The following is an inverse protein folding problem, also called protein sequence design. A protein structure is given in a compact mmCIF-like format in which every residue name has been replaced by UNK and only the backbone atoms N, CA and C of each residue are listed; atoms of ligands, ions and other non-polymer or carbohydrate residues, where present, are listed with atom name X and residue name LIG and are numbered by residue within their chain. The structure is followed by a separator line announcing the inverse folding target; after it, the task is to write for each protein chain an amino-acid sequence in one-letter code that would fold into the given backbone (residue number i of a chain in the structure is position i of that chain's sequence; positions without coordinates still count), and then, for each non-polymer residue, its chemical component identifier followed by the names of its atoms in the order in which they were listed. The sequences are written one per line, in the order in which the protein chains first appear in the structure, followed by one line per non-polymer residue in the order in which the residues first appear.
data_IF_590701724788
#
_entry.id   IF_590701724788
#
_cell.length_a   1.000
_cell.length_b   1.000
_cell.length_c   1.000
_cell.angle_alpha   90.00
_cell.angle_beta   90.00
_cell.angle_gamma   90.00
#
_symmetry.space_group_name_H-M   'P 1'
#
loop_
_entity.id
_entity.type
_entity.pdbx_description
1 polymer ?
#
# COMPACT_ATOMS: atom_id res chain seq x y z
N UNK A 1 27.93 61.14 -27.53
CA UNK A 1 28.21 61.28 -25.76
C UNK A 1 27.49 60.09 -25.33
N UNK A 2 28.78 59.11 -25.09
CA UNK A 2 28.81 57.56 -24.70
C UNK A 2 28.24 57.51 -23.10
N UNK A 3 27.24 56.90 -22.65
CA UNK A 3 27.15 56.81 -21.13
C UNK A 3 28.12 55.99 -20.45
N UNK A 4 28.92 56.90 -19.52
CA UNK A 4 29.58 55.77 -18.32
C UNK A 4 28.90 55.04 -17.83
N UNK A 5 28.70 53.26 -18.07
CA UNK A 5 28.62 52.45 -17.41
C UNK A 5 29.36 52.44 -15.91
N UNK A 6 29.02 53.04 -15.43
CA UNK A 6 29.43 52.76 -14.11
C UNK A 6 29.18 51.39 -13.20
N UNK A 7 30.09 50.66 -12.96
CA UNK A 7 30.21 49.17 -12.44
C UNK A 7 29.25 48.94 -10.90
N UNK A 8 28.45 48.61 -10.41
CA UNK A 8 28.21 48.04 -9.11
C UNK A 8 29.37 48.58 -8.03
N UNK A 9 28.93 49.10 -6.56
CA UNK A 9 30.09 49.18 -5.71
C UNK A 9 30.32 47.81 -5.27
N UNK A 10 31.71 47.49 -4.73
CA UNK A 10 31.97 46.09 -4.60
C UNK A 10 31.23 45.68 -3.58
N UNK A 11 30.51 46.52 -2.93
CA UNK A 11 29.25 46.27 -1.86
C UNK A 11 27.92 45.47 -2.39
N UNK A 12 27.48 46.17 -3.36
CA UNK A 12 26.38 45.51 -4.24
C UNK A 12 26.65 44.28 -4.90
N UNK A 13 27.53 44.30 -5.55
CA UNK A 13 28.44 42.87 -6.23
C UNK A 13 28.57 41.83 -4.75
N UNK A 14 28.51 42.15 -3.82
CA UNK A 14 28.75 41.38 -2.81
C UNK A 14 27.15 40.75 -2.21
N UNK A 15 26.37 41.76 -2.51
CA UNK A 15 24.75 41.84 -2.08
C UNK A 15 24.21 40.91 -3.31
N UNK A 16 24.51 41.19 -4.40
CA UNK A 16 24.03 40.36 -5.33
C UNK A 16 24.23 38.65 -5.22
N UNK A 17 25.65 38.32 -4.90
CA UNK A 17 26.72 36.93 -4.97
C UNK A 17 25.54 36.34 -3.66
N UNK A 18 25.16 36.93 -2.65
CA UNK A 18 24.46 36.64 -1.82
C UNK A 18 23.10 36.04 -1.86
N UNK A 19 22.33 36.87 -2.32
CA UNK A 19 21.58 36.93 -2.92
C UNK A 19 21.11 35.56 -4.08
N UNK A 20 22.02 35.59 -4.83
CA UNK A 20 22.44 34.61 -5.48
C UNK A 20 22.74 32.97 -4.98
N UNK A 21 23.08 33.24 -4.34
CA UNK A 21 23.76 32.54 -3.85
C UNK A 21 22.55 31.64 -2.46
N UNK A 22 21.68 32.27 -1.95
CA UNK A 22 20.24 32.33 -1.28
C UNK A 22 19.49 31.45 -2.51
N UNK A 23 19.38 32.21 -3.62
CA UNK A 23 18.17 31.59 -4.37
C UNK A 23 18.84 30.21 -5.00
N UNK A 24 19.90 30.13 -5.16
CA UNK A 24 20.38 29.20 -5.88
C UNK A 24 19.97 27.56 -4.57
N UNK A 25 20.67 27.94 -3.44
CA UNK A 25 20.39 27.14 -2.20
C UNK A 25 18.92 26.54 -1.85
N UNK A 26 18.15 27.87 -2.25
CA UNK A 26 16.51 27.71 -1.97
C UNK A 26 16.26 26.91 -2.96
N UNK A 27 16.36 26.87 -4.68
CA UNK A 27 16.22 25.62 -5.46
C UNK A 27 16.76 24.49 -5.70
N UNK A 28 18.06 23.95 -4.86
CA UNK A 28 18.16 23.16 -4.61
C UNK A 28 17.57 22.36 -3.29
N UNK A 29 17.64 22.95 -1.98
CA UNK A 29 16.59 22.36 -0.97
C UNK A 29 15.37 22.02 -1.34
N UNK A 30 14.27 23.05 -2.41
CA UNK A 30 13.04 22.74 -3.07
C UNK A 30 13.28 21.67 -3.67
N UNK A 31 14.41 20.91 -4.63
CA UNK A 31 14.63 19.97 -5.56
C UNK A 31 14.33 18.74 -4.96
N UNK A 32 15.71 18.96 -3.82
CA UNK A 32 15.86 17.64 -2.78
C UNK A 32 14.34 17.04 -2.46
N UNK A 33 13.78 18.41 -1.59
CA UNK A 33 12.95 17.39 -0.60
C UNK A 33 11.70 17.50 -2.06
N UNK A 34 11.39 17.61 -3.05
CA UNK A 34 10.78 17.26 -4.27
C UNK A 34 11.14 16.01 -4.51
N UNK A 35 12.30 15.27 -4.68
CA UNK A 35 12.83 14.32 -4.67
C UNK A 35 12.38 13.29 -3.51
N UNK A 36 12.29 13.62 -2.42
CA UNK A 36 12.28 12.86 -1.24
C UNK A 36 10.91 12.58 -1.35
N UNK A 37 9.89 13.55 -1.52
CA UNK A 37 8.59 13.18 -1.40
C UNK A 37 8.08 12.77 -2.38
N UNK A 38 8.53 12.66 -3.48
CA UNK A 38 8.45 11.33 -5.24
C UNK A 38 8.94 10.23 -4.62
N UNK A 39 9.95 10.12 -3.84
CA UNK A 39 10.27 9.08 -3.58
C UNK A 39 9.55 7.98 -2.39
N UNK A 40 9.29 8.97 -1.45
CA UNK A 40 8.57 8.85 -0.19
C UNK A 40 7.63 7.30 -0.95
N UNK A 41 6.62 7.36 -1.93
CA UNK A 41 6.05 6.56 -2.44
C UNK A 41 6.30 5.06 -2.97
N UNK A 42 7.74 5.37 -3.52
CA UNK A 42 8.68 4.45 -3.66
C UNK A 42 9.17 4.02 -3.03
N UNK A 43 9.66 4.30 -1.65
CA UNK A 43 10.52 3.93 -0.29
C UNK A 43 8.64 3.50 0.48
N UNK A 44 8.55 2.71 0.29
CA UNK A 44 7.80 2.11 1.44
C UNK A 44 8.38 1.96 2.44
N UNK A 45 8.26 2.41 4.04
CA UNK A 45 9.12 2.04 4.76
C UNK A 45 8.58 0.86 5.33
N UNK A 46 7.26 0.48 4.87
CA UNK A 46 6.61 -0.16 5.59
C UNK A 46 6.85 -1.85 4.47
N UNK A 47 7.77 -1.60 3.31
CA UNK A 47 8.32 -2.61 2.74
C UNK A 47 6.62 -3.72 2.17
N UNK A 48 6.22 -2.80 1.66
CA UNK A 48 4.99 -3.30 1.29
C UNK A 48 5.32 -4.18 -0.47
N UNK A 49 4.74 -5.59 -0.88
CA UNK A 49 5.27 -5.98 -1.72
C UNK A 49 5.08 -5.49 -3.56
N UNK A 50 3.27 -5.47 -3.41
CA UNK A 50 3.08 -3.85 -4.61
C UNK A 50 2.30 -2.93 -3.92
N UNK A 51 2.45 -1.62 -4.47
CA UNK A 51 2.12 -0.39 -4.48
C UNK A 51 1.19 0.07 -5.26
N UNK A 52 0.00 0.90 -5.62
CA UNK A 52 -0.66 1.37 -6.76
C UNK A 52 -0.91 2.79 -6.69
N UNK A 53 -0.48 3.95 -7.11
CA UNK A 53 -0.64 5.11 -7.21
C UNK A 53 -1.47 5.72 -8.13
N UNK A 54 -2.44 6.68 -8.10
CA UNK A 54 -2.46 7.74 -8.99
C UNK A 54 -1.77 8.84 -9.01
N UNK A 55 -1.13 8.74 -10.74
CA UNK A 55 -0.11 10.30 -10.74
C UNK A 55 -1.03 10.70 -11.38
N UNK A 56 -1.20 12.17 -10.74
CA UNK A 56 -1.98 13.28 -11.24
C UNK A 56 -0.94 14.46 -11.32
N UNK A 57 -0.61 15.40 -12.41
CA UNK A 57 0.37 16.61 -13.01
C UNK A 57 0.54 17.24 -11.84
N UNK A 58 -0.57 17.39 -10.58
CA UNK A 58 -0.48 18.50 -9.98
C UNK A 58 0.03 18.33 -8.07
N UNK A 59 -0.22 16.76 -8.00
CA UNK A 59 -0.01 16.55 -6.47
C UNK A 59 0.89 15.78 -6.58
N UNK A 60 1.51 15.49 -5.16
CA UNK A 60 2.50 14.00 -5.01
C UNK A 60 1.38 13.25 -5.31
N UNK A 61 2.40 11.75 -6.03
CA UNK A 61 1.67 10.71 -6.12
C UNK A 61 0.91 9.94 -4.39
N UNK A 62 -0.32 9.83 -4.06
CA UNK A 62 -0.94 9.28 -3.32
C UNK A 62 -0.88 7.78 -3.65
N UNK A 63 -0.47 6.38 -2.29
CA UNK A 63 -1.38 5.43 -2.19
C UNK A 63 -2.71 5.14 -2.27
N UNK A 64 -2.79 4.33 -3.14
CA UNK A 64 -4.48 4.12 -3.15
C UNK A 64 -4.57 2.72 -2.94
N UNK A 65 -3.70 1.72 -3.08
CA UNK A 65 -3.51 0.25 -2.84
C UNK A 65 -2.06 -0.09 -2.35
N UNK A 66 -1.94 -1.00 -1.28
CA UNK A 66 -1.35 -1.73 -0.85
C UNK A 66 -1.27 -2.85 -0.69
N UNK A 67 -0.23 -4.01 -1.01
CA UNK A 67 -0.70 -5.31 -1.12
C UNK A 67 0.60 -6.13 0.05
N UNK A 68 0.30 -6.72 0.71
CA UNK A 68 0.81 -7.73 1.34
C UNK A 68 0.98 -9.10 0.25
N UNK A 69 2.09 -9.68 -0.72
CA UNK A 69 1.83 -11.10 -1.44
C UNK A 69 2.87 -11.93 -0.38
N UNK A 70 1.27 -13.31 -0.49
CA UNK A 70 2.18 -14.64 0.46
C UNK A 70 1.60 -15.70 -0.18
N UNK A 71 2.24 -16.37 -1.17
CA UNK A 71 1.53 -17.33 -1.69
C UNK A 71 1.75 -18.31 -1.18
N UNK A 72 1.82 -18.74 0.40
CA UNK A 72 1.22 -19.56 1.37
C UNK A 72 1.86 -18.59 2.71
N UNK A 73 0.58 -18.87 3.72
CA UNK A 73 0.57 -18.42 5.03
C UNK A 73 1.25 -19.45 5.89
N UNK A 74 1.78 -18.60 7.32
CA UNK A 74 2.18 -19.24 8.16
C UNK A 74 1.74 -18.26 9.19
N UNK A 75 1.60 -17.95 10.39
CA UNK A 75 1.58 -17.61 11.89
C UNK A 75 2.15 -16.11 11.79
N UNK A 76 3.62 -16.15 11.67
CA UNK A 76 4.42 -15.51 11.40
C UNK A 76 4.44 -15.00 10.00
N UNK A 77 4.19 -14.77 9.37
CA UNK A 77 3.87 -14.18 7.83
C UNK A 77 2.84 -13.80 8.04
N UNK A 78 1.71 -14.09 8.85
CA UNK A 78 0.08 -13.25 8.79
C UNK A 78 0.88 -12.32 9.88
N UNK A 79 1.12 -12.62 11.03
CA UNK A 79 1.64 -11.00 11.52
C UNK A 79 2.60 -10.14 11.03
N UNK A 80 3.63 -10.76 10.24
CA UNK A 80 4.36 -9.59 9.28
C UNK A 80 2.88 -8.47 8.04
N UNK A 81 2.04 -9.18 7.44
CA UNK A 81 1.01 -8.43 6.87
C UNK A 81 0.38 -7.29 8.02
N UNK A 82 -0.07 -8.15 8.97
CA UNK A 82 -0.63 -7.22 9.95
C UNK A 82 0.20 -5.79 10.49
N UNK A 83 1.61 -6.40 11.14
CA UNK A 83 2.09 -5.25 11.39
C UNK A 83 2.51 -4.30 10.43
N UNK A 84 2.77 -4.51 9.04
CA UNK A 84 2.52 -3.36 7.90
C UNK A 84 1.20 -2.64 7.89
N UNK A 85 -0.22 -3.30 8.01
CA UNK A 85 -1.39 -2.72 7.98
C UNK A 85 -1.47 -1.78 9.06
N UNK A 86 -1.32 -2.01 10.44
CA UNK A 86 -1.17 -1.73 11.53
C UNK A 86 -0.13 -0.02 11.12
N UNK A 87 1.01 -0.18 11.06
CA UNK A 87 1.93 0.88 10.71
C UNK A 87 1.13 2.01 9.83
N UNK A 88 0.83 1.41 8.80
CA UNK A 88 0.27 2.00 7.16
C UNK A 88 -0.79 2.81 7.96
N UNK A 89 -1.73 1.89 8.48
CA UNK A 89 -2.81 3.07 9.56
C UNK A 89 -2.28 4.36 10.38
N UNK A 90 -1.05 3.96 10.80
CA UNK A 90 -0.32 4.82 12.52
C UNK A 90 0.32 6.02 11.40
N UNK A 91 0.55 6.06 10.46
CA UNK A 91 1.32 6.68 10.10
C UNK A 91 0.79 7.69 8.83
N UNK A 92 -0.14 7.04 8.00
CA UNK A 92 -0.91 7.72 6.98
C UNK A 92 -1.12 9.46 7.46
N UNK A 93 -0.92 10.01 6.27
CA UNK A 93 -1.19 11.48 6.61
C UNK A 93 -2.66 12.06 5.19
N UNK A 94 -3.90 11.58 5.66
CA UNK A 94 -4.64 11.24 4.18
C UNK A 94 -5.88 10.25 5.10
N UNK A 95 -6.80 9.64 3.64
CA UNK A 95 -7.38 8.98 3.66
C UNK A 95 -6.46 7.89 3.83
N UNK A 96 -7.18 6.92 4.26
CA UNK A 96 -6.67 5.34 4.58
C UNK A 96 -6.23 4.62 3.16
N UNK A 97 -5.39 4.28 3.01
CA UNK A 97 -5.08 3.24 1.29
C UNK A 97 -5.71 2.28 1.18
N UNK A 98 -6.15 1.21 0.37
CA UNK A 98 -6.64 0.10 0.87
C UNK A 98 -5.46 -1.04 0.67
N UNK A 99 -5.54 -1.54 1.55
CA UNK A 99 -4.51 -2.33 2.44
C UNK A 99 -5.07 -4.07 2.56
N UNK A 100 -4.43 -4.69 1.48
CA UNK A 100 -4.88 -6.50 1.38
C UNK A 100 -3.72 -6.97 1.50
N UNK A 101 -4.36 -8.38 1.26
CA UNK A 101 -3.42 -9.44 1.29
C UNK A 101 -3.91 -10.21 0.43
N UNK A 102 -2.63 -10.57 -1.14
CA UNK A 102 -2.68 -11.59 -1.85
C UNK A 102 -2.19 -12.98 -2.01
N UNK A 103 -3.28 -14.00 -1.71
CA UNK A 103 -2.98 -15.01 -1.94
C UNK A 103 -3.25 -16.56 -2.14
N UNK A 104 -2.57 -17.80 -2.57
CA UNK A 104 -3.04 -19.07 -2.89
C UNK A 104 -3.26 -20.20 -1.83
N UNK A 105 -3.36 -19.64 -0.25
CA UNK A 105 -3.20 -20.32 0.59
C UNK A 105 -4.63 -21.12 1.05
N UNK A 106 -4.33 -22.48 0.68
CA UNK A 106 -5.48 -23.61 0.75
C UNK A 106 -6.16 -24.01 1.87
N UNK A 107 -5.58 -23.14 2.88
CA UNK A 107 -5.88 -23.78 4.01
C UNK A 107 -7.26 -22.39 4.71
N UNK A 108 -8.19 -23.18 5.25
CA UNK A 108 -9.42 -22.04 5.76
C UNK A 108 -8.73 -21.46 7.34
N UNK A 109 -7.86 -21.66 8.19
CA UNK A 109 -7.67 -21.24 9.35
C UNK A 109 -6.79 -20.06 9.46
N UNK A 110 -5.67 -20.38 8.36
CA UNK A 110 -4.59 -20.01 7.76
C UNK A 110 -5.20 -18.19 7.08
N UNK A 111 -6.24 -18.74 6.46
CA UNK A 111 -7.08 -17.29 5.47
C UNK A 111 -7.37 -16.42 6.73
N UNK A 112 -8.49 -17.03 7.94
CA UNK A 112 -8.60 -16.75 8.71
C UNK A 112 -7.64 -16.00 9.48
N UNK A 113 -6.61 -15.94 9.54
CA UNK A 113 -5.41 -15.42 10.49
C UNK A 113 -5.24 -13.34 9.87
N UNK A 114 -5.84 -13.62 8.85
CA UNK A 114 -6.00 -11.91 8.85
C UNK A 114 -7.64 -11.73 8.18
N UNK A 115 -8.31 -12.91 7.84
CA UNK A 115 -9.78 -12.59 6.80
C UNK A 115 -10.59 -12.19 8.57
N UNK A 116 -10.54 -12.83 9.36
CA UNK A 116 -10.89 -13.17 10.84
C UNK A 116 -11.71 -11.64 11.46
N UNK A 117 -11.18 -10.86 11.26
CA UNK A 117 -11.28 -9.44 11.67
C UNK A 117 -10.44 -9.05 12.52
N UNK A 118 -9.59 -8.11 12.05
CA UNK A 118 -8.56 -7.39 12.82
C UNK A 118 -8.27 -6.00 13.21
N UNK A 119 -9.20 -5.33 11.71
CA UNK A 119 -9.04 -3.95 11.16
C UNK A 119 -7.44 -3.64 10.66
N UNK A 120 -6.67 -4.52 10.93
CA UNK A 120 -5.09 -4.15 10.07
C UNK A 120 -5.15 -4.60 8.54
N UNK A 121 -5.98 -5.50 8.33
CA UNK A 121 -6.18 -5.34 6.94
C UNK A 121 -7.56 -5.71 6.48
N UNK A 122 -7.76 -5.08 5.24
CA UNK A 122 -9.77 -4.46 4.30
C UNK A 122 -10.06 -5.80 3.75
N UNK A 123 -9.16 -6.94 3.34
CA UNK A 123 -9.75 -8.11 3.34
C UNK A 123 -8.29 -8.61 3.22
N UNK A 124 -8.64 -10.11 2.63
CA UNK A 124 -8.03 -11.18 1.52
C UNK A 124 -8.08 -11.28 0.51
N UNK A 125 -7.30 -11.13 -0.42
CA UNK A 125 -7.99 -11.72 -1.98
C UNK A 125 -7.42 -13.13 -2.40
N UNK A 126 -8.37 -14.10 -2.66
CA UNK A 126 -7.02 -15.31 -3.05
C UNK A 126 -7.11 -15.08 -4.48
N UNK A 127 -6.13 -15.83 -5.01
CA UNK A 127 -5.61 -15.65 -6.39
C UNK A 127 -6.83 -16.07 -7.36
N UNK A 128 -7.15 -17.35 -7.19
CA UNK A 128 -8.34 -17.64 -7.61
C UNK A 128 -9.67 -18.78 -6.68
N UNK A 129 -10.39 -17.54 -6.55
CA UNK A 129 -11.54 -18.12 -5.03
C UNK A 129 -12.59 -19.38 -5.36
N UNK A 130 -12.90 -19.38 -6.74
CA UNK A 130 -13.43 -20.47 -7.25
C UNK A 130 -13.59 -21.95 -6.76
N UNK A 131 -11.83 -21.92 -7.74
CA UNK A 131 -11.63 -23.07 -7.68
C UNK A 131 -11.00 -23.81 -5.94
N UNK A 132 -10.86 -22.70 -4.89
CA UNK A 132 -10.48 -22.99 -3.56
C UNK A 132 -11.88 -23.29 -2.49
N UNK A 133 -13.25 -22.50 -3.28
CA UNK A 133 -14.51 -22.73 -2.53
C UNK A 133 -15.24 -24.40 -3.08
N UNK A 134 -14.62 -24.81 -4.31
CA UNK A 134 -15.01 -26.21 -4.53
C UNK A 134 -14.34 -27.07 -3.95
N UNK A 135 -12.92 -26.58 -3.95
CA UNK A 135 -11.76 -27.32 -3.09
C UNK A 135 -12.32 -27.64 -1.61
N UNK A 136 -12.71 -26.66 -1.02
CA UNK A 136 -13.28 -26.74 0.24
C UNK A 136 -14.68 -27.13 0.49
N UNK A 137 -15.69 -27.30 -0.43
CA UNK A 137 -16.64 -28.08 -0.34
C UNK A 137 -16.63 -29.65 -0.46
N UNK A 138 -15.48 -30.01 -1.68
CA UNK A 138 -15.28 -31.14 -1.85
C UNK A 138 -14.80 -31.72 -0.41
N UNK A 139 -13.79 -31.24 -0.16
CA UNK A 139 -13.25 -31.80 0.80
C UNK A 139 -14.07 -31.99 2.44
N UNK A 140 -14.91 -30.73 2.74
CA UNK A 140 -15.20 -30.34 3.98
C UNK A 140 -16.75 -30.49 3.92
N UNK A 141 -17.35 -30.35 2.83
CA UNK A 141 -18.85 -30.13 2.60
C UNK A 141 -19.62 -30.83 2.92
N UNK A 142 -19.44 -32.42 3.03
CA UNK A 142 -20.39 -33.86 3.27
C UNK A 142 -19.85 -33.77 4.77
N UNK A 143 -18.55 -33.84 5.52
CA UNK A 143 -18.58 -34.40 6.57
C UNK A 143 -19.35 -33.82 7.56
N UNK A 144 -19.39 -34.42 8.50
CA UNK A 144 -20.38 -34.78 9.71
C UNK A 144 -19.35 -34.59 11.08
N UNK A 145 -18.12 -34.52 10.66
CA UNK A 145 -17.27 -33.95 12.30
C UNK A 145 -17.29 -32.75 12.40
N UNK A 146 -17.52 -32.36 13.68
CA UNK A 146 -17.55 -30.89 14.36
C UNK A 146 -16.63 -30.21 14.09
N UNK A 147 -15.27 -30.73 13.57
CA UNK A 147 -14.06 -29.82 13.18
C UNK A 147 -14.09 -29.33 12.01
N UNK A 148 -14.44 -30.33 11.00
CA UNK A 148 -14.67 -30.12 9.45
C UNK A 148 -15.42 -29.33 9.60
N UNK A 149 -16.87 -29.33 10.02
CA UNK A 149 -18.13 -28.44 9.82
C UNK A 149 -17.63 -26.82 10.22
N UNK A 150 -16.38 -26.94 11.81
CA UNK A 150 -16.33 -25.41 12.13
C UNK A 150 -15.19 -24.84 10.96
N UNK A 151 -14.60 -25.63 10.02
CA UNK A 151 -13.88 -25.64 9.28
C UNK A 151 -14.16 -24.91 8.12
N UNK A 152 -15.57 -25.16 7.18
CA UNK A 152 -16.21 -25.18 6.35
C UNK A 152 -17.11 -24.05 6.42
N UNK A 153 -17.59 -23.68 7.60
CA UNK A 153 -18.36 -22.83 8.15
C UNK A 153 -17.91 -21.26 8.65
N UNK A 154 -16.49 -21.49 8.73
CA UNK A 154 -15.61 -20.17 9.21
C UNK A 154 -15.08 -19.57 7.61
N UNK A 155 -14.76 -20.90 6.85
CA UNK A 155 -14.43 -20.01 5.33
C UNK A 155 -15.69 -19.75 4.98
N UNK A 156 -16.99 -20.04 4.60
CA UNK A 156 -17.94 -19.62 4.02
C UNK A 156 -18.22 -18.06 4.95
N UNK A 157 -18.08 -17.89 5.90
CA UNK A 157 -18.39 -16.67 7.07
C UNK A 157 -17.24 -15.68 6.27
N UNK A 158 -16.29 -15.85 6.10
CA UNK A 158 -14.89 -15.37 5.47
C UNK A 158 -15.80 -14.68 3.93
N UNK A 159 -15.91 -15.74 3.41
CA UNK A 159 -16.90 -15.44 1.57
C UNK A 159 -17.64 -14.24 1.94
N UNK A 160 -18.69 -14.63 2.95
CA UNK A 160 -19.89 -14.04 2.98
C UNK A 160 -19.95 -12.54 3.26
N UNK A 161 -19.13 -12.37 4.41
CA UNK A 161 -18.44 -10.72 5.17
C UNK A 161 -17.56 -10.28 4.02
N UNK A 162 -17.55 -10.90 2.78
CA UNK A 162 -16.23 -9.95 2.08
C UNK A 162 -14.88 -9.83 2.44
N UNK A 163 -14.38 -10.94 3.45
CA UNK A 163 -13.00 -10.72 4.41
C UNK A 163 -12.37 -11.37 3.50
N UNK A 164 -12.77 -12.58 3.11
CA UNK A 164 -12.07 -13.27 1.72
C UNK A 164 -12.40 -12.95 0.15
N UNK A 165 -11.69 -12.32 -1.04
CA UNK A 165 -12.73 -11.77 -2.08
C UNK A 165 -11.65 -12.55 -3.34
N UNK A 166 -12.25 -12.53 -4.37
CA UNK A 166 -11.32 -13.19 -5.73
C UNK A 166 -10.58 -12.00 -6.10
N UNK A 167 -9.11 -12.08 -6.63
CA UNK A 167 -8.23 -11.94 -7.20
C UNK A 167 -8.79 -10.79 -8.32
N UNK A 168 -9.99 -11.05 -8.85
CA UNK A 168 -10.86 -10.12 -10.21
C UNK A 168 -11.56 -9.25 -9.86
N UNK A 169 -12.00 -9.47 -8.90
CA UNK A 169 -12.26 -7.84 -7.77
C UNK A 169 -11.22 -6.81 -7.49
N UNK A 170 -10.22 -7.84 -7.11
CA UNK A 170 -8.78 -6.42 -6.83
C UNK A 170 -8.54 -5.47 -8.16
N UNK A 171 -8.56 -6.59 -9.09
CA UNK A 171 -8.21 -6.13 -10.50
C UNK A 171 -9.53 -5.18 -11.11
N UNK A 172 -10.84 -4.93 -10.84
CA UNK A 172 -12.26 -4.39 -11.03
C UNK A 172 -12.08 -3.33 -10.70
N UNK A 173 -11.54 -3.30 -9.08
CA UNK A 173 -11.36 -1.99 -8.33
C UNK A 173 -10.27 -1.16 -8.80
N UNK A 174 -8.71 -1.69 -9.04
CA UNK A 174 -7.18 -0.96 -9.34
C UNK A 174 -7.66 -0.29 -10.67
N UNK A 175 -8.37 -0.65 -11.76
CA UNK A 175 -8.76 0.12 -13.08
C UNK A 175 -9.71 0.94 -12.76
N UNK A 176 -10.68 0.87 -11.56
CA UNK A 176 -11.74 2.05 -11.32
C UNK A 176 -11.45 2.94 -10.49
N UNK A 177 -9.68 2.92 -10.18
CA UNK A 177 -9.27 4.16 -9.31
C UNK A 177 -8.50 5.42 -10.34
#
# INVERSE_FOLDING_TARGET
MGKRIVSPPAAARRAQALVQAVEDAVADEVATRRRALYEVGAESLLRLDVTVSDPQANRLPELEIGLSLKWSLRTDRAQDCRSQGAKLSALRRGRMPHFAALTMEPRPYMLNLLGGGSGDVDCVYHLHLPALTQAIEDVYGSQTNKNAQRTYSNFQRLVEQRRLRDYDELVKYAVSL
#
